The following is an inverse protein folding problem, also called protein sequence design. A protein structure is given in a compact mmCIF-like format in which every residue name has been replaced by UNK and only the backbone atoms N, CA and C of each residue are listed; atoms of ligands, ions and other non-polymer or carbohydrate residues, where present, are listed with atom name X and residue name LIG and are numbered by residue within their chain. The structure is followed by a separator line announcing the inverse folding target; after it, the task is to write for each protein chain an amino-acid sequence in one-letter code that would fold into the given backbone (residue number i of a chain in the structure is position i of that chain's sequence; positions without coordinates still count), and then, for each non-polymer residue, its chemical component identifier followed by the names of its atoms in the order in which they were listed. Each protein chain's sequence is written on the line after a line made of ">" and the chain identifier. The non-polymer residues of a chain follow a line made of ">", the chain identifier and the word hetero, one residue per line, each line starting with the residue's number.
data_IF_303551205057
#
_entry.id   IF_303551205057
#
_cell.length_a   1.000
_cell.length_b   1.000
_cell.length_c   1.000
_cell.angle_alpha   90.00
_cell.angle_beta   90.00
_cell.angle_gamma   90.00
#
_symmetry.space_group_name_H-M   'P 1'
#
loop_
_entity.id
_entity.type
_entity.pdbx_description
1 polymer ?
#
# COMPACT_ATOMS: atom_id res chain seq x y z
N UNK A 1 -8.71 -4.48 1.37
CA UNK A 1 -7.35 -4.14 1.48
C UNK A 1 -6.87 -4.53 2.82
N UNK A 2 -7.32 -2.79 3.44
CA UNK A 2 -7.26 -2.46 4.44
C UNK A 2 -7.57 -3.69 6.22
N UNK A 3 -7.97 -4.25 5.97
CA UNK A 3 -8.88 -5.45 6.60
C UNK A 3 -7.84 -6.57 6.70
N UNK A 4 -7.14 -7.06 5.42
CA UNK A 4 -6.23 -7.78 4.96
C UNK A 4 -5.12 -7.76 6.12
N UNK A 5 -4.30 -6.40 5.74
CA UNK A 5 -3.18 -5.94 6.26
C UNK A 5 -3.39 -5.89 7.64
N UNK A 6 -4.51 -5.36 8.45
CA UNK A 6 -4.59 -5.34 10.08
C UNK A 6 -4.86 -7.14 10.25
N UNK A 7 -5.40 -7.92 10.03
CA UNK A 7 -5.12 -9.75 10.37
C UNK A 7 -3.48 -9.60 10.23
N UNK A 8 -3.32 -9.65 8.94
CA UNK A 8 -1.63 -10.30 8.74
C UNK A 8 -1.07 -9.34 10.25
N UNK A 9 -0.86 -8.29 10.16
CA UNK A 9 -0.30 -7.54 11.33
C UNK A 9 -0.48 -8.26 12.86
N UNK A 10 -1.70 -8.64 13.00
CA UNK A 10 -2.64 -9.26 14.75
C UNK A 10 -1.97 -11.01 14.43
N UNK A 11 -1.57 -11.55 13.39
CA UNK A 11 -1.40 -12.97 13.43
C UNK A 11 0.20 -13.26 14.07
N UNK A 12 0.86 -12.06 13.51
CA UNK A 12 2.61 -12.16 13.79
C UNK A 12 2.73 -11.48 15.45
N UNK A 13 1.85 -11.29 16.03
CA UNK A 13 1.86 -10.91 17.41
C UNK A 13 1.58 -12.23 18.26
N UNK A 14 0.96 -13.05 18.09
CA UNK A 14 0.25 -14.35 18.95
C UNK A 14 0.30 -15.19 19.11
N UNK A 15 1.98 -15.57 18.17
CA UNK A 15 2.83 -16.76 17.94
C UNK A 15 4.32 -17.02 18.57
N UNK A 16 4.54 -15.99 19.89
CA UNK A 16 5.56 -16.30 20.21
C UNK A 16 5.73 -17.45 22.13
N UNK A 17 5.43 -18.70 21.53
CA UNK A 17 6.08 -19.54 22.59
C UNK A 17 6.39 -20.51 22.09
N UNK A 18 7.73 -20.99 22.38
CA UNK A 18 8.56 -22.36 22.72
C UNK A 18 8.99 -22.67 21.47
N UNK A 19 8.53 -22.38 20.26
CA UNK A 19 9.98 -22.72 18.85
C UNK A 19 9.90 -21.60 18.09
N UNK A 20 9.81 -20.25 18.86
CA UNK A 20 9.42 -19.16 18.20
C UNK A 20 10.21 -18.75 17.38
N UNK A 21 11.38 -19.03 17.51
CA UNK A 21 12.34 -18.58 16.08
C UNK A 21 12.26 -18.65 14.75
N UNK A 22 11.86 -20.45 14.66
CA UNK A 22 11.34 -20.23 13.40
C UNK A 22 10.33 -19.95 12.80
N UNK A 23 9.21 -19.80 13.66
CA UNK A 23 7.77 -19.56 12.91
C UNK A 23 8.14 -18.49 13.22
N UNK A 24 8.58 -17.38 13.92
CA UNK A 24 9.22 -15.86 13.30
C UNK A 24 10.00 -15.64 12.11
N UNK A 25 10.59 -16.07 11.92
CA UNK A 25 11.45 -16.50 10.55
C UNK A 25 10.05 -16.23 9.50
N UNK A 26 9.62 -17.49 9.96
CA UNK A 26 8.46 -17.83 8.23
C UNK A 26 7.79 -16.88 8.60
N UNK A 27 6.75 -16.40 9.50
CA UNK A 27 5.97 -14.88 9.65
C UNK A 27 6.53 -13.69 9.13
N UNK A 28 7.83 -13.67 9.24
CA UNK A 28 8.70 -12.32 8.56
C UNK A 28 8.88 -12.51 7.09
N UNK A 29 9.01 -13.34 6.59
CA UNK A 29 9.14 -14.04 5.30
C UNK A 29 8.07 -14.09 4.50
N UNK A 30 6.74 -14.51 5.09
CA UNK A 30 5.18 -14.32 4.56
C UNK A 30 4.85 -13.15 4.51
N UNK A 31 4.93 -11.94 6.34
CA UNK A 31 4.89 -10.93 5.42
C UNK A 31 5.52 -9.93 4.15
N UNK A 32 7.09 -10.19 4.43
CA UNK A 32 7.75 -9.71 3.20
C UNK A 32 7.24 -9.83 1.85
N UNK A 33 6.77 -10.97 1.75
CA UNK A 33 6.11 -11.89 0.37
C UNK A 33 4.81 -10.78 0.00
N UNK A 34 4.17 -10.76 1.17
CA UNK A 34 2.79 -10.19 0.74
C UNK A 34 3.05 -8.28 0.48
N UNK A 35 3.85 -8.01 1.37
CA UNK A 35 4.24 -6.58 1.60
C UNK A 35 4.86 -6.34 -0.37
N UNK A 36 5.26 -7.24 -0.73
CA UNK A 36 6.32 -7.12 -2.57
C UNK A 36 4.82 -6.47 -3.00
N UNK A 37 4.05 -7.97 -2.94
CA UNK A 37 3.02 -7.94 -3.77
C UNK A 37 2.10 -6.65 -4.09
N UNK A 38 1.76 -6.71 -2.47
CA UNK A 38 1.02 -5.27 -2.57
C UNK A 38 1.65 -4.20 -3.08
N UNK A 39 3.24 -3.77 -2.93
CA UNK A 39 3.98 -2.44 -3.08
C UNK A 39 3.56 -2.59 -5.18
N UNK A 40 3.73 -3.66 -5.59
CA UNK A 40 3.53 -4.02 -6.92
C UNK A 40 2.22 -3.72 -7.90
N UNK A 41 1.24 -4.44 -6.81
CA UNK A 41 0.11 -3.74 -7.62
C UNK A 41 -0.26 -2.58 -7.50
N UNK A 42 0.15 -1.62 -6.44
CA UNK A 42 0.22 -0.46 -5.89
C UNK A 42 0.62 0.75 -7.22
N UNK A 43 1.72 -0.07 -7.38
CA UNK A 43 2.61 0.52 -8.28
C UNK A 43 2.49 0.54 -9.96
N UNK A 44 1.43 -0.36 -10.09
CA UNK A 44 1.07 -0.89 -11.69
C UNK A 44 -0.48 0.27 -11.78
N UNK A 45 -0.90 0.30 -10.30
CA UNK A 45 -1.95 0.64 -11.09
C UNK A 45 -1.84 2.38 -10.81
N UNK A 46 -1.47 2.71 -10.24
CA UNK A 46 -0.52 4.56 -10.36
C UNK A 46 0.08 4.56 -11.48
N UNK A 47 0.96 3.85 -12.08
CA UNK A 47 0.97 3.98 -13.64
C UNK A 47 0.31 3.59 -14.98
N UNK A 48 -1.27 3.24 -14.62
CA UNK A 48 -2.36 3.19 -15.31
C UNK A 48 -2.93 4.29 -15.01
N UNK A 49 -3.05 4.76 -13.80
CA UNK A 49 -3.37 6.27 -13.26
C UNK A 49 -3.02 7.28 -14.09
N UNK A 50 -1.52 7.35 -13.49
CA UNK A 50 -0.57 8.59 -14.00
C UNK A 50 -0.56 8.84 -15.89
N UNK A 51 -0.40 7.43 -15.99
CA UNK A 51 0.51 7.23 -17.87
C UNK A 51 -0.89 7.25 -18.74
N UNK A 52 -1.96 6.90 -18.48
CA UNK A 52 -3.25 7.16 -19.22
C UNK A 52 -4.25 7.56 -18.46
N UNK A 53 -4.73 7.52 -17.59
CA UNK A 53 -6.00 7.63 -16.78
C UNK A 53 -6.45 9.40 -17.03
N UNK A 54 -5.62 9.65 -16.52
CA UNK A 54 -5.06 11.48 -15.47
C UNK A 54 -4.67 12.30 -17.08
N UNK A 55 -4.03 11.44 -17.97
CA UNK A 55 -3.22 12.26 -19.10
C UNK A 55 -4.62 12.66 -20.51
N UNK A 56 -5.81 11.38 -20.56
CA UNK A 56 -6.90 11.64 -21.25
C UNK A 56 -8.27 11.87 -20.40
N UNK A 57 -8.14 12.38 -19.10
CA UNK A 57 -9.32 12.79 -18.31
C UNK A 57 -9.54 14.46 -19.04
N UNK A 58 -10.73 14.12 -19.99
CA UNK A 58 -11.24 16.04 -20.04
C UNK A 58 -12.13 16.62 -19.07
N UNK A 59 -13.12 15.60 -18.51
CA UNK A 59 -13.95 15.73 -17.97
C UNK A 59 -13.71 16.04 -16.23
N UNK A 60 -14.11 17.37 -15.56
CA UNK A 60 -13.38 17.64 -14.39
C UNK A 60 -14.04 16.04 -13.38
N UNK A 61 -15.39 15.71 -13.11
CA UNK A 61 -15.77 14.65 -12.73
C UNK A 61 -14.51 13.50 -12.59
N UNK A 62 -14.41 13.27 -13.78
CA UNK A 62 -13.35 12.11 -14.34
C UNK A 62 -11.36 12.46 -13.11
N UNK A 63 -11.58 13.37 -13.39
CA UNK A 63 -10.46 14.01 -13.03
C UNK A 63 -10.21 13.80 -11.49
N UNK A 64 -11.18 14.21 -10.88
CA UNK A 64 -11.32 14.19 -9.07
C UNK A 64 -11.59 12.80 -9.32
N UNK A 65 -12.26 11.97 -9.71
CA UNK A 65 -12.38 10.43 -9.15
C UNK A 65 -10.67 9.82 -9.43
N UNK A 66 -10.21 10.10 -10.59
CA UNK A 66 -8.65 9.75 -10.48
C UNK A 66 -7.87 9.91 -9.91
N UNK A 67 -7.88 11.60 -9.28
CA UNK A 67 -6.72 12.14 -8.33
C UNK A 67 -7.22 11.49 -6.94
N UNK A 68 -8.47 11.35 -6.39
CA UNK A 68 -8.83 10.44 -5.84
C UNK A 68 -8.37 8.97 -5.54
N UNK A 69 -8.52 8.54 -6.54
CA UNK A 69 -7.86 6.54 -6.54
C UNK A 69 -6.05 6.89 -6.72
N UNK A 70 -5.37 7.75 -7.15
CA UNK A 70 -4.39 7.92 -7.06
C UNK A 70 -3.77 8.50 -5.52
N UNK A 71 -4.99 8.94 -4.99
CA UNK A 71 -4.47 9.35 -3.43
C UNK A 71 -4.71 8.33 -2.59
N UNK A 72 -5.62 7.47 -2.91
CA UNK A 72 -6.08 5.97 -1.97
C UNK A 72 -4.57 5.45 -2.11
N UNK A 73 -4.19 4.84 -3.18
CA UNK A 73 -3.39 3.83 -3.56
C UNK A 73 -1.67 4.08 -2.82
N UNK A 74 -1.70 5.75 -3.13
CA UNK A 74 -0.52 6.26 -2.09
C UNK A 74 -0.95 6.17 -0.88
N UNK A 75 -2.22 6.19 -0.09
CA UNK A 75 -1.87 6.15 1.03
C UNK A 75 -2.12 4.63 1.61
N UNK A 76 -2.63 3.57 0.31
CA UNK A 76 -2.31 2.03 0.68
C UNK A 76 -0.62 2.04 0.99
N UNK A 77 0.24 2.66 0.12
CA UNK A 77 1.41 2.39 0.03
C UNK A 77 1.95 2.85 1.49
N UNK A 78 1.83 3.90 2.09
CA UNK A 78 2.05 4.31 3.22
C UNK A 78 1.61 3.69 4.63
N UNK A 79 0.57 2.78 4.40
CA UNK A 79 0.27 1.78 5.52
C UNK A 79 1.17 0.64 5.84
N UNK A 80 1.93 0.43 5.09
CA UNK A 80 2.97 -1.10 5.05
C UNK A 80 4.58 -0.82 4.47
N UNK A 81 4.41 0.49 5.05
CA UNK A 81 6.03 1.16 4.39
C UNK A 81 6.54 1.43 5.30
N UNK A 82 8.06 1.72 5.58
CA UNK A 82 8.38 1.89 6.92
C UNK A 82 9.11 3.03 6.67
N UNK A 83 9.75 3.88 7.72
CA UNK A 83 10.68 5.21 7.69
C UNK A 83 10.34 6.32 6.52
N UNK A 84 11.09 6.58 5.84
CA UNK A 84 11.20 7.60 4.71
C UNK A 84 10.07 7.39 3.30
N UNK A 85 10.10 5.90 3.10
CA UNK A 85 8.88 5.54 1.90
C UNK A 85 7.85 5.57 2.67
N UNK A 86 6.85 5.72 4.11
CA UNK A 86 5.87 6.09 4.43
C UNK A 86 5.35 7.21 4.33
N UNK A 87 6.51 8.59 4.50
CA UNK A 87 6.51 9.68 4.74
C UNK A 87 6.18 10.20 3.09
N UNK A 88 7.15 9.81 2.24
CA UNK A 88 7.17 9.55 1.22
C UNK A 88 5.39 9.91 0.51
N UNK A 89 5.16 8.34 0.42
CA UNK A 89 3.68 8.04 0.61
C UNK A 89 2.57 8.73 0.99
N UNK A 90 3.39 8.79 2.23
CA UNK A 90 1.91 9.89 2.91
C UNK A 90 1.99 11.60 2.10
N UNK A 91 3.15 11.72 1.49
CA UNK A 91 2.73 13.43 0.86
C UNK A 91 2.53 13.55 -0.07
N UNK A 92 2.45 12.21 -1.23
CA UNK A 92 2.19 11.75 -2.65
C UNK A 92 0.35 11.81 -2.46
N UNK A 93 0.01 11.14 -1.79
CA UNK A 93 -1.11 10.63 -0.99
C UNK A 93 -2.19 11.81 -0.97
N UNK A 94 -1.75 13.02 0.37
CA UNK A 94 -2.33 14.38 0.52
C UNK A 94 -2.38 14.94 -0.67
N UNK A 95 -1.21 15.56 -1.66
CA UNK A 95 -0.83 15.73 -2.55
C UNK A 95 -1.93 15.65 -4.02
N UNK A 96 -2.29 14.52 -4.20
CA UNK A 96 -2.98 13.71 -4.50
C UNK A 96 -4.68 14.06 -4.19
N UNK A 97 -4.99 14.62 -3.21
CA UNK A 97 -6.43 14.84 -2.56
C UNK A 97 -6.15 16.45 -2.33
N UNK A 98 -5.08 17.23 -3.00
CA UNK A 98 -5.28 18.60 -2.98
C UNK A 98 -5.94 18.91 -4.18
#
# INVERSE_FOLDING_TARGET
>A
MVDVMKRIAMQGQKEASKDADAHVAIAKSCRAAIEKELTGICEDVLAVLTDHLLKHADGGESKVFYYKMKGDYFRYLAEFSEDDKRKEAANDSLEAYK
#
